data_IF_861418392664
#
_entry.id   IF_861418392664
#
_cell.length_a   1.000
_cell.length_b   1.000
_cell.length_c   1.000
_cell.angle_alpha   90.00
_cell.angle_beta   90.00
_cell.angle_gamma   90.00
#
_symmetry.space_group_name_H-M   'P 1'
#
loop_
_entity.id
_entity.type
_entity.pdbx_description
1 polymer ?
#
# COMPACT_ATOMS: atom_id res chain seq x y z
N UNK A 1 -4.29 18.53 -26.49
CA UNK A 1 -2.96 18.50 -26.34
C UNK A 1 -2.90 18.75 -24.79
N UNK A 2 -3.22 19.56 -24.06
CA UNK A 2 -3.21 19.98 -22.65
C UNK A 2 -3.01 19.11 -21.47
N UNK A 3 -3.60 18.06 -21.89
CA UNK A 3 -3.64 16.98 -20.86
C UNK A 3 -2.40 16.36 -20.75
N UNK A 4 -2.02 16.03 -21.91
CA UNK A 4 -0.62 15.49 -22.23
C UNK A 4 0.71 16.15 -21.88
N UNK A 5 0.49 17.47 -21.00
CA UNK A 5 1.98 18.16 -21.18
C UNK A 5 1.81 17.89 -19.73
N UNK A 6 0.54 18.07 -19.13
CA UNK A 6 0.10 18.28 -17.50
C UNK A 6 0.86 16.69 -17.27
N UNK A 7 0.06 15.42 -17.42
CA UNK A 7 0.62 14.52 -17.43
C UNK A 7 2.34 14.36 -17.42
N UNK A 8 2.90 14.67 -18.33
CA UNK A 8 4.59 14.44 -18.82
C UNK A 8 5.09 15.55 -17.30
N UNK A 9 4.29 16.58 -17.09
CA UNK A 9 5.14 17.07 -16.07
C UNK A 9 4.92 16.84 -14.73
N UNK A 10 3.21 15.74 -14.20
CA UNK A 10 3.49 15.27 -12.99
C UNK A 10 4.24 13.68 -13.34
N UNK A 11 4.19 13.06 -14.18
CA UNK A 11 5.20 11.70 -14.00
C UNK A 11 6.51 12.52 -13.86
N UNK A 12 7.20 13.77 -14.48
CA UNK A 12 8.71 14.39 -13.71
C UNK A 12 8.88 14.53 -12.71
N UNK A 13 7.99 15.37 -12.05
CA UNK A 13 7.62 15.24 -10.46
C UNK A 13 7.54 14.63 -9.38
N UNK A 14 7.18 13.26 -10.04
CA UNK A 14 6.75 11.78 -9.12
C UNK A 14 8.71 11.28 -9.03
N UNK A 15 8.93 11.69 -10.63
CA UNK A 15 10.52 10.62 -10.43
C UNK A 15 11.17 11.86 -9.94
N UNK A 16 11.53 12.87 -10.63
CA UNK A 16 13.03 13.73 -10.36
C UNK A 16 12.58 15.27 -9.63
N UNK A 17 11.44 15.13 -8.78
CA UNK A 17 10.83 16.07 -7.62
C UNK A 17 11.37 15.82 -6.68
N UNK A 18 11.04 17.10 -5.19
CA UNK A 18 11.66 16.70 -4.10
C UNK A 18 10.40 16.38 -3.67
N UNK A 19 10.67 15.92 -2.05
CA UNK A 19 10.15 15.27 -1.78
C UNK A 19 8.45 15.63 -1.61
N UNK A 20 8.71 16.86 -1.58
CA UNK A 20 6.75 17.65 -1.55
C UNK A 20 6.59 17.81 -3.18
N UNK A 21 7.37 18.59 -4.20
CA UNK A 21 6.96 18.06 -5.67
C UNK A 21 6.50 16.98 -5.67
N UNK A 22 6.96 15.62 -5.41
CA UNK A 22 6.61 13.81 -5.54
C UNK A 22 5.43 13.78 -4.96
N UNK A 23 5.16 14.23 -3.46
CA UNK A 23 3.73 13.75 -3.15
C UNK A 23 2.78 14.69 -3.39
N UNK A 24 2.83 16.03 -4.10
CA UNK A 24 2.05 17.03 -4.56
C UNK A 24 1.58 16.00 -6.07
N UNK A 25 3.03 15.46 -7.25
CA UNK A 25 2.22 14.74 -8.14
C UNK A 25 1.53 13.73 -8.17
N UNK A 26 2.48 12.99 -6.76
CA UNK A 26 1.22 11.33 -6.70
C UNK A 26 0.02 12.34 -6.30
N UNK A 27 -0.47 12.78 -5.58
CA UNK A 27 -1.70 13.04 -5.06
C UNK A 27 -2.44 13.56 -6.00
N UNK A 28 -1.72 14.50 -7.30
CA UNK A 28 -2.65 14.89 -8.46
C UNK A 28 -2.68 13.98 -9.72
N UNK A 29 -2.07 12.81 -9.07
CA UNK A 29 -1.88 11.72 -10.05
C UNK A 29 -2.97 10.47 -9.76
N UNK A 30 -3.29 10.44 -8.33
CA UNK A 30 -4.32 9.27 -7.79
C UNK A 30 -5.64 10.19 -8.41
N UNK A 31 -6.50 9.10 -8.13
CA UNK A 31 -7.23 9.02 -9.09
C UNK A 31 -7.99 9.12 -10.48
N UNK A 32 -6.62 8.96 -11.43
CA UNK A 32 -6.69 8.73 -12.98
C UNK A 32 -6.37 7.47 -13.26
N UNK A 33 -7.82 6.96 -13.62
CA UNK A 33 -7.66 5.93 -13.87
C UNK A 33 -7.60 5.97 -16.00
N UNK A 34 -6.76 6.54 -16.38
CA UNK A 34 -6.13 6.42 -17.52
C UNK A 34 -5.39 5.65 -17.66
N UNK A 35 -4.95 4.54 -18.46
CA UNK A 35 -4.33 3.42 -18.87
C UNK A 35 -3.10 3.82 -19.06
N UNK A 36 -2.86 5.28 -20.03
CA UNK A 36 -1.57 5.71 -20.10
C UNK A 36 -1.12 5.71 -18.60
N UNK A 37 -1.20 6.83 -17.91
CA UNK A 37 -0.55 7.36 -16.91
C UNK A 37 -0.12 6.09 -15.79
N UNK A 38 -1.26 5.04 -15.95
CA UNK A 38 -1.01 4.04 -14.74
C UNK A 38 0.36 2.79 -15.33
N UNK A 39 0.28 2.64 -16.83
CA UNK A 39 1.38 2.21 -17.29
C UNK A 39 2.78 2.79 -17.37
N UNK A 40 2.77 4.13 -16.95
CA UNK A 40 3.93 5.06 -16.90
C UNK A 40 3.87 5.04 -15.42
N UNK A 41 3.12 5.07 -14.11
CA UNK A 41 3.42 4.82 -13.31
C UNK A 41 3.86 3.51 -12.39
N UNK A 42 3.32 2.17 -13.15
CA UNK A 42 3.76 0.86 -12.99
C UNK A 42 5.38 1.02 -13.42
N UNK A 43 6.08 1.38 -14.31
CA UNK A 43 7.51 1.82 -14.68
C UNK A 43 7.87 2.04 -13.69
N UNK A 44 7.79 3.25 -13.33
CA UNK A 44 8.21 3.68 -12.15
C UNK A 44 8.78 2.99 -10.97
N UNK A 45 7.62 2.25 -10.32
CA UNK A 45 7.34 1.29 -9.55
C UNK A 45 8.66 0.04 -9.87
N UNK A 46 8.38 -0.49 -10.93
CA UNK A 46 9.49 -1.40 -11.65
C UNK A 46 11.07 -0.85 -11.32
N UNK A 47 10.67 0.29 -12.44
CA UNK A 47 12.48 0.69 -12.74
C UNK A 47 13.21 1.61 -12.37
N UNK A 48 12.34 2.83 -11.56
CA UNK A 48 12.52 4.09 -10.87
C UNK A 48 13.28 4.14 -10.64
N UNK A 49 14.17 3.53 -10.04
CA UNK A 49 15.69 3.39 -9.34
C UNK A 49 15.81 3.33 -7.90
N UNK A 50 15.40 4.83 -7.39
CA UNK A 50 15.51 5.22 -5.92
C UNK A 50 14.46 4.66 -5.18
N UNK A 51 14.24 4.19 -4.23
CA UNK A 51 12.99 4.16 -3.09
C UNK A 51 11.76 5.13 -3.45
N UNK A 52 12.25 6.14 -2.64
CA UNK A 52 10.91 7.15 -2.71
C UNK A 52 10.19 7.14 -4.26
N UNK A 53 10.57 7.83 -5.48
CA UNK A 53 10.25 7.51 -6.40
C UNK A 53 9.10 6.23 -6.39
N UNK A 54 9.50 4.85 -6.22
CA UNK A 54 8.83 3.93 -6.29
C UNK A 54 7.78 3.92 -5.11
N UNK A 55 8.00 4.31 -3.83
CA UNK A 55 7.05 4.20 -2.90
C UNK A 55 5.56 4.88 -3.56
N UNK A 56 6.50 6.37 -3.98
CA UNK A 56 5.27 7.34 -4.45
C UNK A 56 4.40 6.84 -5.80
N UNK A 57 5.06 5.98 -6.10
CA UNK A 57 4.53 5.23 -7.82
C UNK A 57 3.38 4.21 -6.94
N UNK A 58 4.12 3.12 -5.77
CA UNK A 58 2.66 2.47 -5.58
C UNK A 58 1.53 2.98 -5.16
N UNK A 59 1.82 4.03 -3.96
CA UNK A 59 0.33 5.10 -3.48
C UNK A 59 -0.13 5.20 -4.61
N UNK A 60 0.23 5.91 -6.01
CA UNK A 60 -0.63 6.43 -7.04
C UNK A 60 -1.17 5.36 -7.37
N UNK A 61 -1.00 4.14 -8.05
CA UNK A 61 -1.05 2.71 -7.87
C UNK A 61 -2.72 2.40 -7.36
N UNK A 62 -2.47 2.39 -5.74
CA UNK A 62 -3.24 2.48 -4.97
C UNK A 62 -4.51 2.96 -4.85
N UNK A 63 -4.46 4.43 -5.46
CA UNK A 63 -5.60 5.07 -5.57
C UNK A 63 -6.05 5.25 -6.80
N UNK A 64 -5.72 4.72 -8.01
CA UNK A 64 -6.17 4.58 -9.43
C UNK A 64 -7.04 3.99 -9.78
N UNK A 65 -8.05 3.05 -9.44
CA UNK A 65 -9.06 2.36 -9.65
C UNK A 65 -8.47 1.47 -10.98
N UNK A 66 -7.35 1.57 -11.42
CA UNK A 66 -7.07 -0.04 -12.40
C UNK A 66 -6.50 -1.30 -11.52
N UNK A 67 -7.39 -2.53 -11.47
CA UNK A 67 -7.37 -2.95 -10.44
C UNK A 67 -6.38 -3.58 -10.98
N UNK A 68 -5.45 -4.06 -12.34
CA UNK A 68 -5.11 -4.49 -12.90
C UNK A 68 -3.25 -3.80 -12.12
N UNK A 69 -3.28 -3.14 -11.53
CA UNK A 69 -2.28 -3.26 -10.87
C UNK A 69 -1.45 -3.73 -9.69
N UNK A 70 -2.53 -4.71 -8.77
CA UNK A 70 -2.61 -5.42 -7.97
C UNK A 70 -2.02 -6.48 -7.90
N UNK A 71 -1.14 -6.89 -9.38
CA UNK A 71 -0.55 -8.30 -9.22
C UNK A 71 0.90 -7.47 -9.59
N UNK A 72 0.85 -6.29 -9.77
CA UNK A 72 2.35 -5.68 -9.85
C UNK A 72 2.60 -5.08 -8.16
N UNK A 73 1.83 -4.68 -7.51
CA UNK A 73 1.94 -4.52 -6.03
C UNK A 73 2.16 -5.90 -5.01
N UNK A 74 1.40 -7.09 -5.57
CA UNK A 74 1.54 -8.31 -4.72
C UNK A 74 3.21 -8.70 -4.73
N UNK A 75 3.33 -8.65 -5.95
CA UNK A 75 5.07 -9.08 -6.49
C UNK A 75 5.73 -7.64 -5.88
N UNK A 76 5.57 -6.45 -5.61
CA UNK A 76 6.64 -5.92 -4.97
C UNK A 76 6.48 -5.96 -3.65
N UNK A 77 5.26 -6.33 -2.62
CA UNK A 77 5.30 -6.84 -1.35
C UNK A 77 5.78 -7.85 -1.02
N UNK A 78 5.82 -8.59 -2.10
CA UNK A 78 6.19 -10.03 -1.59
C UNK A 78 8.16 -10.04 -1.94
N UNK A 79 8.78 -9.38 -2.80
CA UNK A 79 10.11 -9.17 -2.99
C UNK A 79 10.96 -9.16 -1.76
N UNK A 80 12.10 -9.76 -1.39
CA UNK A 80 13.09 -9.02 -0.03
C UNK A 80 14.24 -8.23 -0.78
N UNK A 81 13.97 -8.30 -1.68
CA UNK A 81 15.22 -7.18 -1.90
C UNK A 81 14.77 -6.18 -2.52
N UNK A 82 13.59 -5.94 -2.08
CA UNK A 82 12.79 -4.61 -2.70
C UNK A 82 13.38 -3.51 -0.96
N UNK A 83 13.23 -2.23 -1.27
CA UNK A 83 12.77 -1.85 -0.12
C UNK A 83 11.56 -1.80 0.94
N UNK A 84 11.92 -1.68 2.14
CA UNK A 84 11.20 -1.51 3.80
C UNK A 84 10.17 -0.44 3.08
N UNK A 85 10.21 0.76 2.89
CA UNK A 85 9.20 1.65 2.02
C UNK A 85 8.29 1.29 0.74
N UNK A 86 9.15 0.65 -0.02
CA UNK A 86 8.36 0.75 -1.19
C UNK A 86 7.61 -1.10 -1.02
N UNK A 87 7.88 -2.06 -0.21
CA UNK A 87 7.11 -2.62 0.29
C UNK A 87 5.91 -2.18 1.09
N UNK A 88 5.97 -1.58 1.97
CA UNK A 88 5.31 -1.07 3.32
C UNK A 88 3.80 -0.09 1.96
N UNK A 89 4.17 0.14 0.84
CA UNK A 89 3.48 1.30 0.45
C UNK A 89 2.85 0.44 -0.06
N UNK A 90 3.41 -0.93 -1.30
CA UNK A 90 2.60 -1.75 -1.74
C UNK A 90 1.59 -2.76 -0.84
N UNK A 91 1.62 -2.66 0.20
CA UNK A 91 0.88 -3.51 1.18
C UNK A 91 -0.08 -2.27 1.22
N UNK A 92 -0.17 -0.97 1.43
CA UNK A 92 -1.12 -0.10 1.94
C UNK A 92 -1.67 0.03 0.26
N UNK A 93 -1.13 0.17 -0.88
CA UNK A 93 -2.24 0.24 -2.02
C UNK A 93 -2.73 -0.80 -2.42
N UNK A 94 -2.18 -2.17 -2.08
CA UNK A 94 -3.57 -2.66 -1.94
C UNK A 94 -4.51 -3.13 -1.43
N UNK A 95 -4.53 -2.47 0.20
CA UNK A 95 -5.52 -2.17 0.91
C UNK A 95 -6.73 -1.57 -0.22
N UNK A 96 -6.30 0.05 -0.72
CA UNK A 96 -6.67 0.74 -1.15
C UNK A 96 -7.64 0.34 -2.49
N UNK A 97 -6.53 -0.57 -2.83
CA UNK A 97 -7.45 -0.68 -4.65
C UNK A 97 -8.10 -1.89 -4.70
N UNK A 98 -8.17 -2.38 -4.01
CA UNK A 98 -9.05 -3.96 -3.65
C UNK A 98 -10.33 -3.94 -2.84
N UNK A 99 -10.32 -2.74 -2.02
CA UNK A 99 -11.44 -2.21 -1.20
C UNK A 99 -13.20 -2.68 -1.80
N UNK A 100 -13.44 -2.97 -2.76
CA UNK A 100 -14.43 -3.30 -3.18
C UNK A 100 -14.60 -4.55 -4.70
N UNK A 101 -13.55 -5.20 -4.47
CA UNK A 101 -13.10 -6.58 -5.34
C UNK A 101 -12.69 -7.56 -4.97
N UNK A 102 -12.53 -8.43 -6.16
CA UNK A 102 -12.33 -9.41 -5.57
C UNK A 102 -10.71 -10.07 -5.10
N UNK A 103 -10.54 -10.54 -4.56
CA UNK A 103 -8.89 -10.57 -4.08
C UNK A 103 -8.49 -11.95 -4.26
N UNK A 104 -7.39 -11.67 -5.44
CA UNK A 104 -7.11 -12.97 -5.99
C UNK A 104 -6.00 -13.64 -5.26
N UNK A 105 -5.47 -14.90 -5.41
CA UNK A 105 -5.24 -15.93 -4.27
C UNK A 105 -3.27 -14.91 -4.46
N UNK A 106 -3.17 -14.61 -5.35
CA UNK A 106 -1.51 -14.17 -5.39
C UNK A 106 -1.33 -13.20 -4.09
N UNK A 107 -2.66 -12.27 -4.23
CA UNK A 107 -1.89 -11.10 -3.73
C UNK A 107 -2.47 -11.02 -2.50
N UNK A 108 -3.63 -11.98 -2.40
CA UNK A 108 -4.15 -12.72 -0.55
C UNK A 108 -2.50 -13.73 0.03
N UNK A 109 -2.15 -14.05 -1.00
CA UNK A 109 -0.03 -14.65 -0.30
C UNK A 109 0.79 -13.79 0.06
N UNK A 110 0.61 -12.52 -1.10
CA UNK A 110 1.45 -11.68 -0.72
C UNK A 110 1.22 -10.91 0.80
N UNK A 111 0.25 -10.34 1.00
CA UNK A 111 -0.53 -9.67 1.61
C UNK A 111 -0.07 -10.87 3.57
N UNK A 112 -0.36 -11.82 3.00
CA UNK A 112 -0.49 -12.34 4.21
C UNK A 112 1.36 -13.13 4.31
N UNK A 113 1.62 -13.42 3.73
CA UNK A 113 3.58 -13.07 3.82
C UNK A 113 3.83 -11.72 4.43
N UNK A 114 3.34 -10.41 4.22
CA UNK A 114 4.02 -9.26 4.86
C UNK A 114 3.34 -9.53 6.04
N UNK A 115 2.45 -9.74 6.79
CA UNK A 115 2.31 -9.82 7.96
C UNK A 115 2.90 -11.06 9.36
N UNK A 116 4.17 -11.40 8.20
CA UNK A 116 5.60 -11.86 8.97
C UNK A 116 6.89 -10.98 8.41
N UNK A 117 6.81 -10.09 7.70
CA UNK A 117 7.79 -9.04 7.47
C UNK A 117 9.12 -9.16 8.74
N UNK A 118 10.28 -8.77 8.66
CA UNK A 118 10.91 -8.06 9.41
C UNK A 118 10.81 -7.00 9.58
N UNK A 119 10.46 -6.39 8.85
CA UNK A 119 9.94 -4.16 9.09
C UNK A 119 8.87 -4.34 9.34
N UNK A 120 8.22 -2.95 10.76
CA UNK A 120 7.09 -2.91 11.09
C UNK A 120 6.11 -2.56 10.24
N UNK A 121 6.72 -1.60 9.43
CA UNK A 121 6.23 -0.77 8.29
C UNK A 121 5.37 -1.82 7.22
N UNK A 122 6.04 -2.78 7.30
CA UNK A 122 5.57 -3.67 6.05
C UNK A 122 4.32 -4.51 6.70
N UNK A 123 4.60 -4.89 8.10
CA UNK A 123 3.49 -5.76 9.06
C UNK A 123 2.46 -4.85 9.15
N UNK A 124 2.20 -4.09 9.68
CA UNK A 124 1.62 -3.02 9.45
C UNK A 124 0.36 -2.19 8.37
N UNK A 125 1.31 -2.56 7.44
CA UNK A 125 0.44 -1.98 6.14
C UNK A 125 -0.64 -3.28 5.94
N UNK A 126 0.46 -4.58 5.96
CA UNK A 126 -0.36 -5.56 5.77
C UNK A 126 -1.59 -6.05 6.52
N UNK A 127 -1.36 -5.54 7.67
CA UNK A 127 -2.53 -5.78 8.86
C UNK A 127 -3.64 -4.99 8.16
N UNK A 128 -3.49 -3.54 7.77
CA UNK A 128 -4.54 -2.96 7.10
C UNK A 128 -5.00 -3.50 5.99
N UNK A 129 -4.25 -4.02 5.37
CA UNK A 129 -4.58 -4.54 3.84
C UNK A 129 -5.57 -5.54 4.24
N UNK A 130 -5.09 -6.68 4.99
CA UNK A 130 -5.86 -7.62 5.23
C UNK A 130 -7.52 -7.47 6.06
N UNK A 131 -7.39 -6.74 7.25
CA UNK A 131 -8.72 -5.96 7.51
C UNK A 131 -9.39 -5.64 6.62
N UNK A 132 -9.58 -4.55 5.72
CA UNK A 132 -10.29 -4.10 4.90
C UNK A 132 -10.38 -4.79 3.74
N UNK A 133 -9.79 -5.44 2.93
CA UNK A 133 -9.78 -7.04 2.45
C UNK A 133 -10.72 -8.03 2.77
N UNK A 134 -11.21 -7.78 4.06
CA UNK A 134 -11.90 -9.04 4.69
C UNK A 134 -11.11 -10.81 4.78
N UNK A 135 -9.98 -10.44 4.63
CA UNK A 135 -8.55 -11.73 4.54
C UNK A 135 -8.81 -12.88 5.99
N UNK A 136 -10.40 -13.16 6.06
CA UNK A 136 -10.43 -14.43 7.54
C UNK A 136 -9.22 -14.98 7.27
N UNK A 137 -8.95 -15.82 6.51
CA UNK A 137 -7.62 -16.24 6.46
C UNK A 137 -6.40 -16.13 7.52
N UNK A 138 -6.29 -14.78 7.70
CA UNK A 138 -5.03 -14.20 8.31
C UNK A 138 -5.20 -13.82 9.80
N UNK A 139 -6.34 -14.15 9.95
CA UNK A 139 -6.52 -14.16 11.59
C UNK A 139 -5.71 -14.68 12.83
N UNK A 140 -5.15 -15.96 12.86
CA UNK A 140 -4.14 -16.26 13.25
C UNK A 140 -2.84 -15.42 13.22
N UNK A 141 -2.46 -14.81 12.74
CA UNK A 141 -1.62 -14.12 12.35
C UNK A 141 -1.47 -12.69 12.71
N UNK A 142 -2.55 -11.88 12.87
CA UNK A 142 -3.05 -10.50 13.41
C UNK A 142 -3.19 -10.66 15.05
N UNK A 143 -3.89 -11.96 15.31
CA UNK A 143 -3.75 -12.20 16.70
C UNK A 143 -1.94 -12.17 17.27
N UNK A 144 -1.52 -12.89 16.67
CA UNK A 144 -0.42 -12.88 16.94
C UNK A 144 0.55 -11.65 17.01
N UNK A 145 0.02 -11.09 15.91
CA UNK A 145 0.96 -9.41 16.31
C UNK A 145 0.71 -8.53 16.70
N UNK A 146 -0.60 -8.67 17.31
CA UNK A 146 -1.54 -7.75 18.39
C UNK A 146 -0.95 -8.51 19.93
N UNK A 147 -0.36 -9.59 20.05
CA UNK A 147 0.09 -9.78 21.18
C UNK A 147 1.86 -9.96 21.74
N UNK A 148 2.09 -9.44 20.60
CA UNK A 148 3.61 -9.54 20.09
C UNK A 148 4.14 -8.13 19.74
N UNK A 149 3.96 -7.67 18.94
CA UNK A 149 3.99 -6.60 17.51
C UNK A 149 4.26 -5.04 18.42
N UNK A 150 4.80 -4.76 19.63
CA UNK A 150 4.08 -3.01 20.14
C UNK A 150 5.35 -1.95 19.17
N UNK A 151 5.71 -2.12 18.15
CA UNK A 151 6.64 -1.18 16.93
C UNK A 151 6.03 -0.33 16.89
N UNK A 152 6.70 0.82 17.49
CA UNK A 152 5.32 1.91 16.70
C UNK A 152 5.81 2.72 15.44
N UNK A 153 4.62 2.95 14.61
CA UNK A 153 4.44 3.40 13.24
C UNK A 153 4.73 5.12 13.10
N UNK A 154 6.06 5.38 12.72
CA UNK A 154 6.01 7.09 12.92
C UNK A 154 4.36 7.58 12.11
N UNK A 155 3.64 8.81 13.10
CA UNK A 155 2.75 9.06 12.41
C UNK A 155 1.28 8.28 12.42
N UNK A 156 1.52 7.13 12.85
CA UNK A 156 0.52 6.48 13.20
C UNK A 156 0.51 5.53 14.42
N UNK A 157 -0.09 4.31 14.74
CA UNK A 157 -0.08 3.82 16.13
C UNK A 157 0.96 2.31 16.32
N UNK A 158 1.02 1.95 16.95
CA UNK A 158 1.74 0.24 16.84
C UNK A 158 1.20 -0.52 16.05
N UNK A 159 2.03 -1.44 15.70
CA UNK A 159 1.30 -3.23 14.87
C UNK A 159 0.75 -3.46 15.33
N UNK A 160 0.54 -3.60 16.66
CA UNK A 160 -0.68 -4.23 17.68
C UNK A 160 -1.41 -3.78 17.69
N UNK A 161 -1.66 -2.30 17.69
CA UNK A 161 -3.10 -2.05 17.62
C UNK A 161 -3.54 -1.83 15.92
N UNK A 162 -2.80 -1.61 15.52
CA UNK A 162 -2.99 -2.20 13.95
C UNK A 162 -4.12 -3.34 13.54
N UNK A 163 -3.47 -4.41 14.35
CA UNK A 163 -3.87 -5.89 14.10
C UNK A 163 -4.92 -5.97 15.32
N UNK A 164 -4.75 -5.16 16.03
CA UNK A 164 -6.34 -5.24 17.08
C UNK A 164 -7.64 -4.67 15.67
N UNK A 165 -7.06 -3.54 15.56
CA UNK A 165 -8.05 -3.06 14.21
C UNK A 165 -8.62 -3.85 13.41
N UNK A 166 -7.46 -4.42 12.41
CA UNK A 166 -8.00 -5.73 11.52
C UNK A 166 -8.88 -6.43 11.50
N UNK A 167 -8.77 -7.09 13.25
CA UNK A 167 -9.35 -8.33 14.18
C UNK A 167 -10.67 -7.54 13.97
N UNK A 168 -11.02 -6.47 14.66
CA UNK A 168 -12.53 -6.10 14.59
C UNK A 168 -13.12 -5.74 13.50
N UNK A 169 -12.31 -5.37 12.97
CA UNK A 169 -13.36 -5.03 10.96
C UNK A 169 -13.15 -6.86 10.15
N UNK A 170 -12.62 -7.81 11.07
CA UNK A 170 -12.75 -9.44 10.63
C UNK A 170 -14.17 -10.03 11.51
N UNK A 171 -13.99 -8.96 12.70
CA UNK A 171 -15.43 -9.97 13.35
C UNK A 171 -16.26 -9.10 13.43
N UNK A 172 -16.69 -8.35 12.15
CA UNK A 172 -17.62 -7.64 11.60
C UNK A 172 -18.47 -6.03 12.05
N UNK A 173 -17.16 -5.79 13.27
CA UNK A 173 -17.78 -4.02 13.22
C UNK A 173 -17.34 -3.31 12.15
N UNK A 174 -18.49 -2.57 12.34
CA UNK A 174 -18.09 -1.46 11.09
C UNK A 174 -17.38 -0.78 11.76
N UNK A 175 -16.63 0.28 11.19
CA UNK A 175 -15.68 1.65 11.46
C UNK A 175 -15.48 1.35 12.80
N UNK A 176 -14.87 0.27 13.03
CA UNK A 176 -14.10 0.98 14.38
C UNK A 176 -13.13 1.66 14.41
N UNK A 177 -12.98 2.57 15.63
CA UNK A 177 -12.32 3.48 16.23
C UNK A 177 -11.09 3.43 15.73
N UNK A 178 -10.01 4.55 14.94
CA UNK A 178 -8.79 4.16 15.03
C UNK A 178 -8.16 4.25 16.47
N UNK A 179 -6.79 3.90 16.64
CA UNK A 179 -6.09 3.84 17.67
C UNK A 179 -5.59 5.28 17.72
N UNK A 180 -5.11 5.83 19.12
CA UNK A 180 -4.42 7.10 18.93
C UNK A 180 -3.56 7.17 18.25
N UNK A 181 -3.04 8.08 17.70
CA UNK A 181 -1.37 8.21 16.98
C UNK A 181 -0.53 8.25 18.05
N UNK A 182 0.58 8.24 18.32
CA UNK A 182 1.57 8.25 18.97
C UNK A 182 2.69 9.39 18.81
#
# INVERSE_FOLDING_TARGET
MMLGLERRRLIRALVDGDEAERWAAAQALSGRSDRRTVRSVERILEDGGEDAPRAAAAYVLGFSGEIDAAALLARTLADREESVVVRAYAAEALGHLLQYETVLAEVRAAIRGGLRDPAAEVRFWSAFAAGVLGLQETHPHLVHLADTDGNEIAGWWTVAEEAEWALRVLNGEEDPPLPQRA
#
